data_IF_913679974208
#
_entry.id   IF_913679974208
#
_cell.length_a   1.000
_cell.length_b   1.000
_cell.length_c   1.000
_cell.angle_alpha   90.00
_cell.angle_beta   90.00
_cell.angle_gamma   90.00
#
_symmetry.space_group_name_H-M   'P 1'
#
loop_
_entity.id
_entity.type
_entity.pdbx_description
1 polymer ?
#
# COMPACT_ATOMS: atom_id res chain seq x y z
N UNK A 1 -7.71 26.68 3.26
CA UNK A 1 -8.16 25.16 3.10
C UNK A 1 -8.49 24.84 4.75
N UNK A 2 -9.75 23.59 5.05
CA UNK A 2 -9.66 23.23 6.48
C UNK A 2 -8.38 22.72 6.76
N UNK A 3 -7.13 22.37 6.47
CA UNK A 3 -6.52 21.82 6.93
C UNK A 3 -5.16 23.39 7.25
N UNK A 4 -5.55 24.44 6.45
CA UNK A 4 -4.52 25.70 6.96
C UNK A 4 -5.16 26.14 8.48
N UNK A 5 -6.73 26.05 8.22
CA UNK A 5 -7.11 26.40 9.89
C UNK A 5 -6.65 25.95 10.96
N UNK A 6 -6.56 24.44 10.71
CA UNK A 6 -6.30 23.55 11.81
C UNK A 6 -4.93 23.58 11.98
N UNK A 7 -4.21 23.96 10.90
CA UNK A 7 -2.50 24.09 11.13
C UNK A 7 -2.26 25.33 11.71
N UNK A 8 -3.00 26.57 11.39
CA UNK A 8 -2.82 27.97 12.07
C UNK A 8 -3.19 27.60 13.38
N UNK A 9 -4.33 27.12 14.09
CA UNK A 9 -4.31 26.63 15.46
C UNK A 9 -3.54 25.91 15.83
N UNK A 10 -2.61 24.58 15.44
CA UNK A 10 -2.29 23.59 16.19
C UNK A 10 -1.39 23.10 14.97
N UNK A 11 -0.25 23.59 14.63
CA UNK A 11 0.93 22.99 13.28
C UNK A 11 1.47 21.78 13.71
N UNK A 12 1.47 21.68 15.30
CA UNK A 12 1.95 20.19 15.59
C UNK A 12 1.11 19.06 15.05
N UNK A 13 -0.58 19.16 16.26
CA UNK A 13 -1.74 18.51 16.31
C UNK A 13 -1.84 17.95 14.59
N UNK A 14 -2.28 19.04 13.65
CA UNK A 14 -2.23 19.47 11.93
C UNK A 14 -0.95 17.52 11.47
N UNK A 15 -0.02 18.26 11.67
CA UNK A 15 1.30 17.64 11.08
C UNK A 15 0.81 15.91 11.49
N UNK A 16 0.47 15.74 12.68
CA UNK A 16 0.62 14.65 13.38
C UNK A 16 -0.68 13.55 12.75
N UNK A 17 -1.98 14.63 12.30
CA UNK A 17 -3.08 14.19 11.49
C UNK A 17 -2.93 13.83 10.32
N UNK A 18 -1.80 14.47 9.51
CA UNK A 18 -1.72 14.42 7.96
C UNK A 18 -0.86 13.56 7.79
N UNK A 19 0.16 12.53 8.65
CA UNK A 19 0.82 11.82 8.85
C UNK A 19 0.06 10.30 8.95
N UNK A 20 -0.92 10.90 9.91
CA UNK A 20 -1.77 9.40 10.62
C UNK A 20 -2.69 9.27 9.24
N UNK A 21 -3.16 10.28 8.30
CA UNK A 21 -4.19 10.21 7.56
C UNK A 21 -3.43 8.97 5.92
N UNK A 22 -2.03 9.48 5.97
CA UNK A 22 -1.41 8.72 5.13
C UNK A 22 -0.90 7.57 5.32
N UNK A 23 -0.61 7.29 6.64
CA UNK A 23 -0.24 5.94 7.16
C UNK A 23 -1.36 4.89 6.63
N UNK A 24 -0.56 3.80 5.85
CA UNK A 24 -1.36 2.56 5.23
C UNK A 24 -0.98 1.45 6.52
N UNK A 25 -0.23 1.04 7.34
CA UNK A 25 -0.31 0.43 8.51
C UNK A 25 -1.06 0.92 9.34
N UNK A 26 -1.30 2.14 9.65
CA UNK A 26 -1.93 2.48 11.86
C UNK A 26 -2.40 3.33 11.34
N UNK A 27 -2.77 3.92 10.32
CA UNK A 27 -4.07 5.04 9.97
C UNK A 27 -5.04 4.74 8.74
N UNK A 28 -5.25 5.93 7.75
CA UNK A 28 -6.60 6.22 6.69
C UNK A 28 -5.61 5.52 5.54
N UNK A 29 -4.64 5.36 5.08
CA UNK A 29 -3.67 5.52 3.91
C UNK A 29 -3.88 6.00 2.93
N UNK A 30 -4.71 7.35 3.24
CA UNK A 30 -4.72 8.41 2.37
C UNK A 30 -3.85 9.01 1.57
N UNK A 31 -3.70 8.71 0.04
CA UNK A 31 -2.11 9.57 -0.71
C UNK A 31 -2.84 10.40 -1.28
N UNK A 32 -3.81 11.09 -1.64
CA UNK A 32 -4.18 12.11 -2.57
C UNK A 32 -4.59 13.58 -1.95
N UNK A 33 -4.99 13.15 -0.99
CA UNK A 33 -4.93 14.29 0.26
C UNK A 33 -3.86 14.90 0.81
N UNK A 34 -2.95 13.57 1.52
CA UNK A 34 -1.40 13.93 1.74
C UNK A 34 -0.82 14.97 0.61
N UNK A 35 -0.89 14.27 -0.34
CA UNK A 35 -0.31 14.51 -1.64
C UNK A 35 -0.03 16.41 -1.79
N UNK A 36 -1.81 16.68 -1.90
CA UNK A 36 -2.18 17.89 -2.01
C UNK A 36 -1.99 19.01 -0.83
N UNK A 37 -1.63 18.48 0.61
CA UNK A 37 -1.79 18.89 1.73
C UNK A 37 0.12 19.61 1.67
N UNK A 38 1.03 17.98 1.62
CA UNK A 38 2.31 18.31 1.29
C UNK A 38 2.48 19.45 -0.12
N UNK A 39 1.82 19.22 -0.79
CA UNK A 39 2.24 21.10 -2.30
C UNK A 39 1.86 22.16 -0.90
N UNK A 40 0.83 22.03 -0.49
CA UNK A 40 0.64 23.20 -0.03
C UNK A 40 1.39 23.75 0.98
N UNK A 41 1.79 22.68 1.86
CA UNK A 41 2.99 23.15 3.43
C UNK A 41 4.37 23.39 2.14
N UNK A 42 5.12 22.38 1.16
CA UNK A 42 6.08 23.15 1.04
C UNK A 42 5.70 24.76 -0.13
N UNK A 43 4.99 25.19 -0.89
CA UNK A 43 4.59 26.65 -0.80
C UNK A 43 4.49 27.62 0.33
N UNK A 44 3.78 27.13 1.41
CA UNK A 44 3.70 28.36 2.56
C UNK A 44 4.39 28.25 3.95
N UNK A 45 5.14 26.53 4.27
CA UNK A 45 5.59 26.50 4.92
C UNK A 45 7.06 25.42 5.22
N UNK A 46 7.53 26.16 3.90
CA UNK A 46 8.73 24.68 3.29
C UNK A 46 9.37 24.36 4.48
N UNK A 47 9.93 25.20 5.37
CA UNK A 47 11.01 24.59 6.61
C UNK A 47 10.48 23.44 7.41
N UNK A 48 8.87 23.97 7.50
CA UNK A 48 8.12 22.21 8.36
C UNK A 48 8.51 21.17 7.65
N UNK A 49 8.17 21.11 6.34
CA UNK A 49 8.35 20.45 5.30
C UNK A 49 9.74 19.53 5.64
N UNK A 50 10.43 20.27 5.38
CA UNK A 50 12.37 19.93 5.41
C UNK A 50 12.51 19.39 6.87
N UNK A 51 12.37 20.14 8.14
CA UNK A 51 12.25 19.32 9.31
C UNK A 51 11.57 17.76 9.47
N UNK A 52 10.59 17.95 8.28
CA UNK A 52 10.15 15.92 8.44
C UNK A 52 10.03 15.65 7.13
N UNK A 53 10.82 15.54 6.37
CA UNK A 53 11.49 15.22 5.34
C UNK A 53 11.22 13.50 5.35
N UNK A 54 12.16 13.10 6.19
CA UNK A 54 12.06 11.56 6.65
C UNK A 54 11.29 10.97 6.92
N UNK A 55 10.25 11.42 7.19
CA UNK A 55 8.93 11.10 8.15
C UNK A 55 8.27 10.26 6.74
N UNK A 56 8.12 11.41 5.61
CA UNK A 56 7.51 11.47 4.55
C UNK A 56 7.61 9.63 3.64
N UNK A 57 8.31 9.24 3.69
CA UNK A 57 8.84 7.74 3.41
C UNK A 57 8.39 6.85 4.43
N UNK A 58 8.69 6.81 5.73
CA UNK A 58 7.68 6.10 6.74
C UNK A 58 6.71 5.90 7.21
N UNK A 59 5.96 7.29 7.17
CA UNK A 59 4.42 6.61 7.43
C UNK A 59 3.66 6.80 5.85
N UNK A 60 4.39 7.36 4.32
CA UNK A 60 3.77 6.80 3.24
C UNK A 60 4.86 6.16 2.81
N UNK A 61 5.24 6.28 1.45
CA UNK A 61 6.38 5.79 0.23
C UNK A 61 6.98 6.68 -0.12
N UNK A 62 8.32 6.29 -0.70
CA UNK A 62 9.44 7.07 -0.95
C UNK A 62 8.65 7.36 -2.80
N UNK A 63 7.66 7.08 -3.49
CA UNK A 63 7.39 8.13 -4.28
C UNK A 63 6.67 9.20 -3.77
N UNK A 64 5.91 9.38 -2.58
CA UNK A 64 5.70 11.01 -2.03
C UNK A 64 6.71 11.48 -1.78
N UNK A 65 7.86 11.35 -1.95
CA UNK A 65 9.44 11.96 -1.94
C UNK A 65 9.05 12.67 -3.54
N UNK A 66 9.06 12.00 -4.53
CA UNK A 66 9.33 12.68 -5.68
C UNK A 66 8.07 14.09 -6.27
N UNK A 67 7.24 14.32 -5.23
CA UNK A 67 6.63 15.29 -5.57
C UNK A 67 6.89 16.74 -5.52
N UNK A 68 8.13 16.60 -4.42
CA UNK A 68 9.37 17.58 -3.98
C UNK A 68 10.57 17.99 -4.92
N UNK A 69 10.61 17.48 -6.29
CA UNK A 69 10.91 17.58 -7.23
C UNK A 69 10.87 19.15 -7.85
N UNK A 70 11.72 20.15 -8.09
CA UNK A 70 11.14 20.98 -8.85
C UNK A 70 10.50 22.09 -7.59
N UNK A 71 10.61 21.89 -6.47
CA UNK A 71 10.54 22.52 -5.84
C UNK A 71 11.76 23.15 -4.80
N UNK A 72 11.38 24.00 -3.77
CA UNK A 72 12.85 24.13 -3.33
C UNK A 72 13.58 23.40 -1.95
N UNK A 73 12.86 22.48 -1.75
CA UNK A 73 13.28 20.88 -1.22
C UNK A 73 13.94 20.23 -2.64
N UNK A 74 14.06 20.73 -3.42
CA UNK A 74 14.06 19.57 -4.58
C UNK A 74 16.04 18.88 -4.31
N UNK A 75 16.72 19.37 -3.55
CA UNK A 75 18.27 19.01 -3.31
C UNK A 75 17.65 18.27 -1.94
N UNK A 76 17.31 18.60 -0.98
CA UNK A 76 17.09 17.49 -0.04
C UNK A 76 16.33 16.38 0.44
N UNK A 77 15.56 16.66 -1.23
CA UNK A 77 14.33 15.62 -1.42
C UNK A 77 15.55 14.55 -2.31
N UNK A 78 16.50 14.77 -2.97
CA UNK A 78 17.46 14.38 -3.83
C UNK A 78 18.11 13.36 -3.29
N UNK A 79 18.96 14.24 -1.93
CA UNK A 79 19.55 13.76 -1.06
C UNK A 79 19.21 12.36 -0.37
N UNK A 80 17.72 12.45 0.28
CA UNK A 80 17.11 11.69 0.70
C UNK A 80 17.06 10.31 -0.03
N UNK A 81 16.79 10.82 -1.23
CA UNK A 81 16.34 9.12 -2.19
C UNK A 81 17.89 9.01 -2.44
N UNK A 82 18.79 9.70 -2.40
CA UNK A 82 20.33 9.27 -2.53
C UNK A 82 20.65 8.15 -1.61
N UNK A 83 20.31 8.68 -0.46
CA UNK A 83 20.95 7.99 1.06
C UNK A 83 19.97 6.54 1.03
N UNK A 84 18.58 6.91 0.92
CA UNK A 84 17.77 5.20 0.58
C UNK A 84 18.83 4.92 -0.11
N UNK A 85 19.49 5.12 -0.99
CA UNK A 85 19.84 3.89 -2.94
C UNK A 85 20.84 3.63 -1.66
N UNK A 86 22.38 4.00 -0.91
CA UNK A 86 23.22 4.33 -0.69
C UNK A 86 23.28 3.30 0.43
N UNK A 87 22.07 3.33 1.48
CA UNK A 87 21.86 2.43 2.56
C UNK A 87 21.10 0.99 2.12
N UNK A 88 20.98 0.86 0.69
CA UNK A 88 20.10 -0.16 0.19
C UNK A 88 19.08 -0.54 0.74
N UNK A 89 18.40 0.34 0.81
CA UNK A 89 16.87 0.29 1.03
C UNK A 89 16.64 -0.03 0.13
N UNK A 90 15.94 -1.35 0.17
CA UNK A 90 15.04 -2.23 -0.92
C UNK A 90 13.41 -1.32 -1.29
N UNK A 91 13.22 -0.54 -0.45
CA UNK A 91 11.78 0.53 -0.98
C UNK A 91 11.92 1.40 -1.49
N UNK A 92 13.13 1.82 -1.25
CA UNK A 92 13.50 3.39 -1.91
C UNK A 92 14.12 2.58 -3.19
N UNK A 93 14.43 1.66 -3.54
CA UNK A 93 15.12 1.36 -5.28
C UNK A 93 13.04 0.71 -5.71
N UNK A 94 12.54 -0.18 -5.10
CA UNK A 94 11.41 -0.14 -5.51
C UNK A 94 10.36 0.58 -5.79
N UNK A 95 10.16 2.22 -5.71
CA UNK A 95 9.40 3.24 -5.78
C UNK A 95 10.32 4.00 -6.46
N UNK A 96 11.75 3.76 -6.91
CA UNK A 96 12.56 4.85 -7.83
C UNK A 96 12.29 4.51 -9.09
N UNK A 97 11.55 5.42 -10.18
CA UNK A 97 11.44 5.64 -11.12
C UNK A 97 12.67 5.03 -12.21
N UNK A 98 12.06 4.47 -13.75
CA UNK A 98 13.02 3.96 -14.47
C UNK A 98 13.31 5.20 -15.12
N UNK A 99 12.99 6.19 -15.47
CA UNK A 99 13.14 7.06 -16.31
C UNK A 99 12.36 8.44 -16.23
N UNK A 100 12.65 9.52 -16.38
CA UNK A 100 12.02 10.76 -16.21
C UNK A 100 12.69 11.64 -15.49
N UNK A 101 12.14 12.63 -14.74
CA UNK A 101 12.91 13.93 -14.10
C UNK A 101 13.30 13.22 -12.82
N UNK A 102 12.89 12.36 -12.08
CA UNK A 102 13.78 11.82 -10.71
C UNK A 102 14.60 11.21 -11.29
N UNK A 103 14.40 10.30 -11.99
CA UNK A 103 15.65 9.60 -11.97
C UNK A 103 16.55 10.50 -12.60
N UNK A 104 16.62 11.27 -13.78
CA UNK A 104 18.03 11.71 -14.30
C UNK A 104 18.49 12.86 -13.29
N UNK A 105 17.61 13.60 -12.37
CA UNK A 105 18.32 14.35 -11.35
C UNK A 105 19.00 13.51 -10.23
N UNK A 106 18.94 12.18 -9.63
CA UNK A 106 19.38 11.22 -8.45
C UNK A 106 20.20 10.48 -9.40
N UNK A 107 20.23 10.35 -11.07
CA UNK A 107 21.69 9.76 -11.84
C UNK A 107 22.30 11.06 -11.39
N UNK A 108 22.37 12.02 -11.68
CA UNK A 108 23.32 13.50 -12.12
C UNK A 108 23.62 13.74 -10.60
N UNK A 109 23.25 13.44 -9.84
CA UNK A 109 23.71 13.63 -7.84
C UNK A 109 24.75 12.62 -8.00
N UNK A 110 24.42 11.20 -8.46
CA UNK A 110 25.22 9.91 -7.76
C UNK A 110 26.52 10.10 -8.70
N UNK A 111 26.40 10.36 -10.00
CA UNK A 111 27.10 10.57 -11.25
C UNK A 111 27.72 9.28 -11.88
N UNK A 112 26.12 8.57 -12.14
CA UNK A 112 26.56 7.24 -13.23
C UNK A 112 25.23 7.75 -14.18
N UNK A 113 25.77 6.38 -14.64
CA UNK A 113 25.07 6.41 -16.24
C UNK A 113 23.41 6.11 -16.37
N UNK A 114 22.61 5.72 -16.86
CA UNK A 114 21.26 5.32 -17.00
C UNK A 114 21.25 3.91 -16.51
N UNK A 115 22.46 3.26 -17.19
CA UNK A 115 22.21 2.07 -17.17
C UNK A 115 23.06 1.61 -16.04
N UNK A 116 23.97 1.95 -15.25
CA UNK A 116 24.23 1.51 -13.79
C UNK A 116 23.24 1.88 -12.55
N UNK A 117 22.64 2.75 -12.90
CA UNK A 117 21.19 3.21 -11.95
C UNK A 117 20.27 2.14 -12.27
N UNK A 118 19.80 2.14 -12.97
CA UNK A 118 18.67 0.95 -13.41
C UNK A 118 18.98 -0.63 -12.63
N UNK A 119 20.54 -0.72 -13.04
CA UNK A 119 21.61 -2.06 -12.59
C UNK A 119 21.23 -1.95 -10.87
N UNK A 120 21.53 -0.75 -10.43
CA UNK A 120 21.63 -0.66 -8.65
C UNK A 120 20.07 -0.59 -8.29
N UNK A 121 19.11 0.28 -8.90
CA UNK A 121 17.64 -0.12 -8.62
C UNK A 121 16.79 -1.84 -8.90
N UNK A 122 17.41 -2.06 -9.80
CA UNK A 122 17.38 -4.22 -9.62
C UNK A 122 18.11 -4.58 -8.66
N UNK A 123 19.08 -4.56 -8.49
CA UNK A 123 19.57 -5.14 -7.60
C UNK A 123 19.39 -5.27 -5.76
N UNK A 124 18.80 -3.66 -5.81
CA UNK A 124 18.52 -3.48 -4.50
C UNK A 124 16.82 -3.65 -4.63
N UNK A 125 15.99 -3.93 -5.22
CA UNK A 125 14.31 -3.70 -5.15
C UNK A 125 14.24 -5.12 -4.78
N UNK A 126 14.71 -6.30 -4.70
CA UNK A 126 14.61 -7.64 -4.60
C UNK A 126 12.62 -8.09 -4.02
N UNK A 127 12.13 -7.32 -5.49
CA UNK A 127 10.59 -8.04 -5.37
C UNK A 127 9.95 -8.76 -5.97
N UNK A 128 8.73 -9.20 -5.04
CA UNK A 128 7.87 -10.24 -6.25
C UNK A 128 7.98 -10.45 -7.65
N UNK A 129 7.73 -9.40 -8.32
CA UNK A 129 7.74 -9.13 -9.61
C UNK A 129 8.96 -8.85 -10.21
N UNK A 130 9.90 -8.69 -9.60
CA UNK A 130 11.66 -9.05 -9.79
C UNK A 130 11.94 -10.61 -10.59
N UNK A 131 11.67 -10.85 -8.68
CA UNK A 131 11.61 -12.78 -9.09
C UNK A 131 11.02 -12.83 -10.38
N UNK A 132 9.32 -13.10 -10.30
CA UNK A 132 8.83 -13.34 -11.42
C UNK A 132 9.12 -12.86 -12.74
N UNK A 133 9.76 -11.76 -13.39
CA UNK A 133 10.44 -11.65 -14.49
C UNK A 133 11.81 -12.26 -14.98
N UNK A 134 12.53 -12.34 -13.83
CA UNK A 134 13.45 -13.55 -13.96
C UNK A 134 13.38 -14.62 -13.94
N UNK A 135 12.56 -15.12 -13.69
CA UNK A 135 12.23 -16.70 -13.76
C UNK A 135 12.66 -17.43 -12.22
N UNK A 136 12.93 -16.57 -11.53
CA UNK A 136 13.22 -16.96 -10.35
C UNK A 136 12.10 -17.65 -9.00
N UNK A 137 11.77 -18.40 -9.32
CA UNK A 137 10.03 -18.49 -8.86
C UNK A 137 10.41 -18.83 -7.34
N UNK A 138 11.76 -20.21 -7.27
CA UNK A 138 12.31 -20.73 -6.02
C UNK A 138 12.63 -19.30 -5.06
N UNK A 139 12.73 -18.86 -5.60
CA UNK A 139 13.34 -17.14 -4.03
C UNK A 139 11.99 -16.76 -4.16
N UNK A 140 11.04 -16.68 -4.18
CA UNK A 140 9.70 -16.23 -3.86
C UNK A 140 9.82 -17.01 -2.39
N UNK A 141 8.95 -16.01 -1.31
CA UNK A 141 9.13 -16.59 0.51
C UNK A 141 7.50 -15.85 0.13
N UNK A 142 6.92 -17.09 0.06
CA UNK A 142 5.05 -16.74 0.25
C UNK A 142 4.61 -16.26 1.07
N UNK A 143 5.12 -15.79 2.40
CA UNK A 143 4.95 -16.14 3.99
C UNK A 143 4.88 -14.21 4.08
N UNK A 144 5.99 -13.96 3.35
CA UNK A 144 7.11 -12.88 2.95
C UNK A 144 6.09 -11.58 1.99
N UNK A 145 5.49 -12.23 1.01
CA UNK A 145 4.63 -11.93 0.11
C UNK A 145 4.05 -10.83 0.53
N UNK A 146 3.73 -9.30 0.01
CA UNK A 146 2.70 -8.02 0.34
C UNK A 146 1.48 -9.17 -0.46
N UNK A 147 0.65 -8.18 1.02
CA UNK A 147 -0.90 -9.13 0.34
C UNK A 147 -1.81 -9.00 -0.96
N UNK A 148 -0.98 -7.47 -1.33
CA UNK A 148 -1.86 -7.36 -2.71
C UNK A 148 -1.25 -8.57 -3.77
N UNK A 149 0.37 -8.85 -3.76
CA UNK A 149 0.91 -9.04 -4.38
C UNK A 149 0.39 -10.63 -4.70
N UNK A 150 0.47 -11.25 -3.22
CA UNK A 150 -0.47 -12.88 -3.07
C UNK A 150 -1.62 -12.95 -3.87
N UNK A 151 -2.60 -12.31 -3.91
CA UNK A 151 -3.78 -11.88 -4.12
C UNK A 151 -3.37 -11.75 -5.88
N UNK A 152 -3.08 -10.42 -6.29
CA UNK A 152 -2.80 -10.54 -8.11
C UNK A 152 -2.30 -11.68 -8.37
N UNK A 153 -0.99 -12.31 -7.89
CA UNK A 153 -0.21 -13.19 -8.94
C UNK A 153 -0.61 -14.55 -8.65
N UNK A 154 -1.54 -15.22 -7.91
CA UNK A 154 -1.78 -16.19 -7.25
C UNK A 154 -2.04 -17.21 -8.66
N UNK A 155 -2.32 -16.54 -9.52
CA UNK A 155 -2.84 -17.63 -11.06
C UNK A 155 -0.75 -17.57 -11.61
N UNK A 156 -0.39 -16.66 -11.58
CA UNK A 156 1.07 -16.72 -12.21
C UNK A 156 1.54 -18.24 -10.93
N UNK A 157 1.87 -17.78 -9.73
CA UNK A 157 2.10 -18.91 -8.82
C UNK A 157 1.73 -20.32 -9.12
N UNK A 158 0.92 -20.09 -9.13
CA UNK A 158 0.20 -21.84 -9.49
C UNK A 158 0.44 -22.06 -11.01
N UNK A 159 0.83 -21.40 -11.70
CA UNK A 159 1.27 -21.96 -13.23
C UNK A 159 2.70 -22.11 -13.51
N UNK A 160 3.23 -21.30 -12.41
CA UNK A 160 4.94 -21.20 -13.14
C UNK A 160 5.77 -21.97 -11.17
N UNK A 161 5.03 -22.14 -10.68
CA UNK A 161 5.77 -22.59 -9.42
C UNK A 161 4.69 -23.40 -8.35
N UNK A 162 4.08 -24.50 -9.15
CA UNK A 162 2.74 -25.19 -8.73
C UNK A 162 2.56 -25.96 -7.52
N UNK A 163 4.10 -26.42 -7.28
CA UNK A 163 4.17 -27.89 -6.53
C UNK A 163 4.40 -27.18 -4.73
N UNK A 164 5.16 -25.57 -5.00
CA UNK A 164 5.53 -25.07 -3.59
C UNK A 164 4.27 -23.99 -3.15
N UNK A 165 3.44 -23.50 -4.13
CA UNK A 165 2.38 -22.53 -3.81
C UNK A 165 1.14 -23.85 -3.52
N UNK A 166 0.92 -24.54 -3.81
CA UNK A 166 -0.06 -25.83 -3.40
C UNK A 166 0.58 -26.41 -1.97
N UNK A 167 1.69 -26.65 -1.95
CA UNK A 167 2.23 -26.21 -1.01
C UNK A 167 2.10 -26.16 0.12
N UNK A 168 2.29 -24.62 -0.12
CA UNK A 168 2.01 -23.09 0.79
C UNK A 168 0.52 -23.00 1.32
N UNK A 169 0.06 -23.41 0.20
CA UNK A 169 -1.86 -23.41 0.61
C UNK A 169 -2.37 -24.17 1.32
N UNK A 170 -1.79 -25.43 1.23
CA UNK A 170 -1.92 -26.38 2.00
C UNK A 170 -1.67 -25.93 3.64
N UNK A 171 -0.13 -25.84 3.97
CA UNK A 171 0.43 -25.49 4.96
C UNK A 171 -0.54 -24.32 6.07
N UNK A 172 -0.99 -23.07 5.08
CA UNK A 172 -1.91 -22.41 5.58
C UNK A 172 -3.00 -22.62 6.13
N UNK A 173 -3.71 -23.72 5.45
CA UNK A 173 -4.94 -24.00 5.71
C UNK A 173 -4.63 -25.25 7.15
N UNK A 174 -3.59 -25.59 7.12
CA UNK A 174 -3.34 -26.28 8.71
C UNK A 174 -2.53 -25.38 9.69
N UNK A 175 -2.58 -24.13 9.44
CA UNK A 175 -2.36 -23.11 10.58
C UNK A 175 -0.65 -23.24 10.71
N UNK A 176 0.01 -23.95 9.80
CA UNK A 176 1.36 -24.24 9.87
C UNK A 176 2.21 -22.87 9.30
N UNK A 177 1.64 -21.85 8.38
CA UNK A 177 2.16 -20.43 7.82
C UNK A 177 1.01 -19.56 7.98
N UNK A 178 1.88 -18.71 7.55
CA UNK A 178 0.78 -17.29 7.69
C UNK A 178 0.47 -16.59 6.31
N UNK A 179 -0.53 -16.17 5.53
CA UNK A 179 -0.42 -15.34 4.97
C UNK A 179 -0.67 -13.09 5.28
N UNK A 180 -0.02 -12.42 4.61
CA UNK A 180 -0.05 -11.21 4.48
C UNK A 180 -1.81 -10.71 4.41
N UNK A 181 -2.50 -10.40 5.33
CA UNK A 181 -4.11 -9.66 4.87
C UNK A 181 -4.03 -7.74 5.34
N UNK A 182 -3.27 -7.25 6.14
CA UNK A 182 -3.27 -6.02 6.82
C UNK A 182 -3.73 -5.24 5.74
N UNK A 183 -3.05 -4.89 4.52
CA UNK A 183 -3.00 -3.93 3.59
C UNK A 183 -4.23 -4.07 2.31
N UNK A 184 -5.05 -5.36 2.72
CA UNK A 184 -6.44 -5.54 2.28
C UNK A 184 -7.78 -5.21 2.67
N UNK A 185 -8.00 -4.76 1.70
CA UNK A 185 -9.84 -4.52 2.75
C UNK A 185 -10.61 -5.66 1.84
N UNK A 186 -11.88 -5.68 2.79
CA UNK A 186 -12.89 -6.95 2.35
C UNK A 186 -13.35 -7.37 1.28
N UNK A 187 -12.96 -5.94 0.04
CA UNK A 187 -13.66 -5.92 -1.28
C UNK A 187 -12.67 -6.85 -1.72
N UNK A 188 -11.35 -6.25 -1.88
CA UNK A 188 -10.24 -6.63 -2.51
C UNK A 188 -10.19 -8.66 -2.59
N UNK A 189 -10.89 -8.67 -1.37
CA UNK A 189 -10.64 -10.77 -1.12
C UNK A 189 -11.84 -10.77 -1.37
N UNK A 190 -12.96 -10.40 -1.79
CA UNK A 190 -14.56 -10.97 -2.39
C UNK A 190 -14.37 -10.86 -3.72
N UNK A 191 -13.40 -10.10 -4.25
CA UNK A 191 -12.76 -9.62 -5.66
C UNK A 191 -12.62 -11.03 -6.68
N UNK A 192 -11.33 -11.29 -5.06
CA UNK A 192 -10.40 -12.47 -6.06
C UNK A 192 -11.35 -14.14 -5.42
N UNK A 193 -11.90 -14.15 -4.90
CA UNK A 193 -12.63 -14.90 -5.07
C UNK A 193 -13.24 -15.99 -6.27
N UNK A 194 -13.63 -14.78 -7.10
CA UNK A 194 -14.89 -15.21 -8.47
C UNK A 194 -13.52 -14.99 -9.65
N UNK A 195 -11.91 -14.60 -9.30
CA UNK A 195 -11.20 -14.48 -10.26
C UNK A 195 -9.50 -14.97 -10.15
N UNK A 196 -9.74 -15.26 -8.96
CA UNK A 196 -8.25 -15.90 -8.14
C UNK A 196 -8.01 -17.39 -8.04
N UNK A 197 -7.41 -17.37 -6.68
CA UNK A 197 -7.41 -18.94 -5.63
C UNK A 197 -8.26 -18.82 -4.66
N UNK A 198 -9.59 -19.33 -4.51
CA UNK A 198 -10.64 -19.19 -3.56
C UNK A 198 -10.06 -19.97 -2.19
N UNK A 199 -8.95 -20.43 -2.14
CA UNK A 199 -8.57 -20.76 -0.95
C UNK A 199 -7.62 -20.10 -0.58
N UNK A 200 -6.84 -19.18 -1.53
CA UNK A 200 -5.67 -18.00 -0.86
C UNK A 200 -6.74 -17.15 -0.59
N UNK A 201 -7.41 -17.19 -0.90
CA UNK A 201 -8.68 -16.00 -0.53
C UNK A 201 -9.36 -15.72 0.68
N UNK A 202 -9.70 -17.81 1.30
CA UNK A 202 -10.65 -17.76 2.24
C UNK A 202 -9.27 -17.62 3.63
N UNK A 203 -8.20 -17.89 2.81
CA UNK A 203 -6.87 -17.76 4.47
C UNK A 203 -6.60 -16.59 4.10
N UNK A 204 -6.80 -15.31 3.40
CA UNK A 204 -6.13 -13.85 3.43
C UNK A 204 -7.88 -13.02 4.40
N UNK A 205 -8.87 -13.71 4.20
CA UNK A 205 -10.27 -13.36 4.71
C UNK A 205 -10.02 -13.68 6.14
N UNK A 206 -9.50 -14.79 6.73
CA UNK A 206 -9.43 -14.83 7.89
C UNK A 206 -8.37 -14.04 8.65
N UNK A 207 -7.39 -13.56 8.21
CA UNK A 207 -6.16 -13.41 8.43
C UNK A 207 -6.39 -11.15 8.38
N UNK A 208 -7.78 -11.25 8.24
CA UNK A 208 -7.94 -9.89 8.20
C UNK A 208 -7.93 -9.67 9.14
N UNK A 209 -7.43 -8.13 9.64
CA UNK A 209 -7.55 -7.70 11.38
C UNK A 209 -9.05 -7.63 11.47
N UNK A 210 -9.56 -7.55 12.43
CA UNK A 210 -10.49 -7.42 13.63
C UNK A 210 -10.87 -6.09 13.57
N UNK A 211 -11.42 -5.63 13.01
CA UNK A 211 -11.50 -4.06 13.09
C UNK A 211 -12.73 -3.98 14.17
N UNK A 212 -13.72 -4.65 14.75
CA UNK A 212 -14.92 -5.07 15.44
C UNK A 212 -14.12 -4.96 16.93
N UNK A 213 -13.07 -5.84 17.03
CA UNK A 213 -12.64 -6.46 18.48
C UNK A 213 -12.80 -5.07 19.54
N UNK A 214 -13.18 -5.29 20.71
CA UNK A 214 -13.48 -4.50 21.54
C UNK A 214 -14.85 -3.58 21.55
N UNK A 215 -15.68 -4.09 20.45
CA UNK A 215 -17.23 -3.48 20.54
C UNK A 215 -17.85 -4.27 21.20
N UNK A 216 -18.66 -3.30 22.22
CA UNK A 216 -19.68 -4.40 22.25
C UNK A 216 -21.40 -3.73 21.40
N UNK A 217 -21.11 -3.03 20.49
CA UNK A 217 -21.96 -2.50 19.94
C UNK A 217 -22.97 -3.65 19.50
N UNK A 218 -24.31 -3.46 19.30
CA UNK A 218 -25.19 -4.50 18.53
C UNK A 218 -24.81 -3.88 16.90
N UNK A 219 -24.35 -4.49 15.96
CA UNK A 219 -25.00 -3.48 14.84
C UNK A 219 -25.45 -4.93 13.61
N UNK A 220 -26.30 -4.54 13.04
CA UNK A 220 -27.52 -4.88 12.26
C UNK A 220 -26.79 -4.27 10.58
N UNK A 221 -26.11 -5.10 10.01
CA UNK A 221 -25.58 -4.38 8.75
C UNK A 221 -26.83 -4.35 7.69
N UNK A 222 -27.11 -3.17 7.29
CA UNK A 222 -27.97 -3.51 5.95
C UNK A 222 -27.33 -2.91 4.90
N UNK A 223 -27.61 -3.92 3.88
CA UNK A 223 -26.72 -3.99 2.53
C UNK A 223 -27.85 -3.31 1.47
N UNK A 224 -27.46 -2.65 0.60
CA UNK A 224 -27.94 -2.00 -0.31
C UNK A 224 -27.68 -2.38 -1.45
N UNK A 225 -28.18 -3.80 -2.19
CA UNK A 225 -27.85 -4.33 -3.88
C UNK A 225 -29.01 -4.01 -4.90
N UNK A 226 -29.14 -2.55 -5.10
CA UNK A 226 -30.23 -2.37 -5.96
C UNK A 226 -29.17 -1.99 -6.76
N UNK A 227 -29.85 -1.66 -7.97
CA UNK A 227 -29.12 -1.86 -9.61
C UNK A 227 -28.12 -0.59 -9.92
N UNK A 228 -28.37 0.72 -8.85
CA UNK A 228 -27.57 1.81 -8.41
C UNK A 228 -26.51 1.71 -8.23
N UNK A 229 -26.22 0.96 -6.78
CA UNK A 229 -24.90 0.41 -6.43
C UNK A 229 -23.64 -0.05 -7.41
N UNK A 230 -24.09 -0.30 -9.11
CA UNK A 230 -23.38 -0.96 -9.52
C UNK A 230 -22.09 -0.09 -10.35
N UNK A 231 -22.63 1.90 -9.53
CA UNK A 231 -21.83 2.36 -10.15
C UNK A 231 -20.11 2.49 -9.16
N UNK A 232 -19.31 3.63 -10.04
CA UNK A 232 -17.86 3.31 -9.40
C UNK A 232 -18.06 3.72 -7.96
N UNK A 233 -17.27 2.86 -7.16
CA UNK A 233 -16.49 3.49 -6.04
C UNK A 233 -15.52 4.50 -6.05
N UNK A 234 -16.02 6.10 -6.04
CA UNK A 234 -15.16 7.08 -5.80
C UNK A 234 -14.24 7.42 -7.69
N UNK A 235 -13.03 7.07 -7.49
CA UNK A 235 -12.59 7.71 -8.45
C UNK A 235 -12.02 5.87 -9.13
N UNK A 236 -12.41 4.91 -8.32
CA UNK A 236 -12.02 3.63 -8.88
C UNK A 236 -12.95 2.60 -9.60
N UNK A 237 -12.60 3.28 -10.71
CA UNK A 237 -13.45 2.56 -12.32
C UNK A 237 -13.98 0.88 -11.76
N UNK A 238 -12.81 -0.11 -10.95
CA UNK A 238 -12.99 -1.05 -11.28
C UNK A 238 -13.37 -1.43 -10.12
N UNK A 239 -13.77 -0.63 -9.19
CA UNK A 239 -14.33 -1.13 -7.91
C UNK A 239 -15.70 -0.83 -7.65
N UNK A 240 -16.70 -1.18 -7.75
CA UNK A 240 -18.41 -0.36 -7.38
C UNK A 240 -18.63 -0.41 -6.24
N UNK A 241 -19.73 0.56 -5.93
CA UNK A 241 -20.15 0.35 -4.13
C UNK A 241 -20.93 -0.45 -3.44
N UNK A 242 -21.74 -1.44 -4.86
CA UNK A 242 -22.05 -2.90 -4.50
C UNK A 242 -20.68 -4.16 -4.12
N UNK A 243 -19.76 -3.63 -4.58
CA UNK A 243 -18.75 -4.52 -4.16
C UNK A 243 -18.17 -4.44 -2.26
N UNK A 244 -18.12 -3.08 -2.58
CA UNK A 244 -17.71 -2.24 -1.20
C UNK A 244 -19.11 -2.71 0.11
N UNK A 245 -20.03 -2.41 -0.20
CA UNK A 245 -21.67 -2.74 0.51
C UNK A 245 -21.36 -3.88 1.02
N UNK A 246 -21.62 -5.52 -0.18
CA UNK A 246 -21.53 -6.26 0.02
C UNK A 246 -20.45 -7.05 1.01
N UNK A 247 -19.62 -6.25 0.50
CA UNK A 247 -17.84 -6.90 1.27
C UNK A 247 -18.01 -6.51 2.97
N UNK A 248 -18.44 -5.30 3.15
CA UNK A 248 -18.77 -4.48 4.30
C UNK A 248 -19.57 -5.79 5.19
N UNK A 249 -20.79 -5.50 4.29
CA UNK A 249 -21.91 -6.04 5.14
C UNK A 249 -21.58 -7.98 5.47
N UNK A 250 -20.91 -8.53 4.61
CA UNK A 250 -20.52 -10.07 5.15
C UNK A 250 -18.76 -9.92 6.06
N UNK A 251 -18.09 -8.53 6.30
CA UNK A 251 -17.23 -8.14 6.83
C UNK A 251 -17.82 -8.42 8.18
N UNK A 252 -19.07 -7.91 8.77
CA UNK A 252 -19.78 -7.21 9.72
C UNK A 252 -20.00 -8.52 10.54
N UNK A 253 -21.35 -8.88 9.55
CA UNK A 253 -22.04 -9.98 10.17
C UNK A 253 -21.27 -11.14 10.60
N UNK A 254 -19.84 -11.90 10.06
CA UNK A 254 -18.82 -12.63 10.02
C UNK A 254 -18.65 -12.22 11.48
N UNK A 255 -17.90 -11.20 11.74
CA UNK A 255 -17.38 -10.60 13.30
C UNK A 255 -17.98 -10.18 14.50
N UNK A 256 -19.53 -9.90 14.01
CA UNK A 256 -20.02 -9.51 14.87
C UNK A 256 -20.74 -10.88 15.93
N UNK A 257 -20.82 -10.56 17.02
CA UNK A 257 -21.16 -10.87 18.18
C UNK A 257 -22.64 -10.96 19.13
N UNK A 258 -23.16 -11.67 19.38
CA UNK A 258 -24.53 -11.55 20.06
C UNK A 258 -25.95 -11.73 19.22
N UNK A 259 -27.20 -10.96 19.28
CA UNK A 259 -28.21 -11.30 18.56
C UNK A 259 -28.44 -11.23 17.08
N UNK A 260 -27.05 -10.42 16.33
CA UNK A 260 -27.27 -10.53 15.05
C UNK A 260 -25.95 -10.88 14.14
N UNK A 261 -25.59 -11.88 14.91
CA UNK A 261 -24.52 -12.50 14.32
C UNK A 261 -25.31 -13.67 13.38
#
# INVERSE_FOLDING_TARGET
SIFSKAFNEDARTAMRILFWSRDVRFGAGERQIFRDVLSYLVENHTEVVKANLDLIPEYGRWDDVHGLIGTDLENDAISLLVHGLKEANGLTAKWMPRKGLVFNKVRKHLKVTPKELRKLIVSLSNTVEQKMCSGKWEEIEYHKSPSLAMSRYSKAFGRNDYERFTEFIQNLKKGKTTVNAGALYPYDITKNVSHGDADLASEQWKALPNWMEGSDELILPMVDVSGSMGCSAGNNKNLSCMDVAVSLGLYISERNEGAFK
#
